data_IF_196452721895
#
_entry.id   IF_196452721895
#
_cell.length_a   1.000
_cell.length_b   1.000
_cell.length_c   1.000
_cell.angle_alpha   90.00
_cell.angle_beta   90.00
_cell.angle_gamma   90.00
#
_symmetry.space_group_name_H-M   'P 1'
#
loop_
_entity.id
_entity.type
_entity.pdbx_description
1 polymer ?
#
# COMPACT_ATOMS: atom_id res chain seq x y z
N UNK A 1 64.08 10.76 41.58
CA UNK A 1 63.61 12.11 40.22
C UNK A 1 62.44 11.54 39.62
N UNK A 2 61.37 12.65 39.88
CA UNK A 2 60.08 12.67 39.45
C UNK A 2 59.97 12.81 38.21
N UNK A 3 59.00 12.50 37.34
CA UNK A 3 59.10 12.44 36.04
C UNK A 3 57.69 13.12 35.22
N UNK A 4 57.75 14.31 35.25
CA UNK A 4 56.29 15.04 34.96
C UNK A 4 55.15 14.35 33.47
N UNK A 5 54.13 14.63 33.59
CA UNK A 5 53.10 13.79 32.40
C UNK A 5 52.80 14.65 31.41
N UNK A 6 52.34 13.90 29.95
CA UNK A 6 52.97 14.58 28.77
C UNK A 6 51.52 15.81 29.01
N UNK A 7 52.27 16.61 27.63
CA UNK A 7 51.11 17.91 27.26
C UNK A 7 49.68 17.01 26.57
N UNK A 8 48.50 17.37 26.71
CA UNK A 8 47.39 17.03 26.17
C UNK A 8 47.22 17.40 24.85
N UNK A 9 47.15 16.78 23.52
CA UNK A 9 47.42 17.03 22.28
C UNK A 9 45.73 17.84 22.00
N UNK A 10 46.08 19.24 21.95
CA UNK A 10 44.79 19.92 21.23
C UNK A 10 44.64 19.74 19.89
N UNK A 11 45.36 19.11 19.00
CA UNK A 11 45.46 18.96 17.57
C UNK A 11 43.90 18.01 17.12
N UNK A 12 43.50 17.06 17.59
CA UNK A 12 42.57 15.94 17.32
C UNK A 12 41.08 15.90 17.30
N UNK A 13 40.92 17.39 18.20
CA UNK A 13 39.56 18.39 18.03
C UNK A 13 39.15 18.38 16.32
N UNK A 14 40.14 19.20 15.65
CA UNK A 14 39.59 20.07 15.09
C UNK A 14 39.71 19.38 13.36
N UNK A 15 40.44 18.14 12.94
CA UNK A 15 40.67 17.20 11.97
C UNK A 15 39.17 16.70 11.75
N UNK A 16 38.56 16.46 13.18
CA UNK A 16 37.41 15.99 13.69
C UNK A 16 36.03 16.67 12.77
N UNK A 17 36.32 17.57 13.52
CA UNK A 17 34.75 18.96 13.08
C UNK A 17 35.12 19.54 11.66
N UNK A 18 36.21 19.37 10.79
CA UNK A 18 36.34 19.85 9.40
C UNK A 18 36.08 18.21 8.33
N UNK A 19 35.89 17.08 8.88
CA UNK A 19 35.35 15.80 8.32
C UNK A 19 34.17 15.92 8.69
N UNK A 20 33.33 16.26 9.67
CA UNK A 20 32.02 16.34 9.83
C UNK A 20 31.24 17.47 9.03
N UNK A 21 31.30 18.40 8.89
CA UNK A 21 31.16 19.74 8.02
C UNK A 21 31.77 19.46 6.75
N UNK A 22 32.22 18.15 5.71
CA UNK A 22 32.60 17.87 4.96
C UNK A 22 31.78 16.94 4.10
N UNK A 23 31.15 16.05 4.98
CA UNK A 23 29.80 15.97 4.91
C UNK A 23 28.55 16.08 4.43
N UNK A 24 28.30 17.05 4.88
CA UNK A 24 27.39 18.13 4.57
C UNK A 24 26.83 19.11 3.29
N UNK A 25 28.18 19.13 2.88
CA UNK A 25 28.89 20.54 1.77
C UNK A 25 28.75 19.53 0.37
N UNK A 26 28.26 18.44 -0.12
CA UNK A 26 27.65 17.94 -0.95
C UNK A 26 26.40 18.12 -1.85
N UNK A 27 25.32 18.86 -1.72
CA UNK A 27 24.45 19.22 -2.62
C UNK A 27 23.56 20.52 -1.36
N UNK A 28 23.84 21.02 -2.46
CA UNK A 28 22.58 22.14 -1.88
C UNK A 28 20.69 21.66 -1.16
N UNK A 29 20.13 22.08 -0.47
CA UNK A 29 19.01 22.26 -0.49
C UNK A 29 18.06 22.03 -1.76
N UNK A 30 18.63 22.93 -2.70
CA UNK A 30 17.86 23.30 -3.58
C UNK A 30 18.61 21.98 -5.18
N UNK A 31 19.99 21.68 -4.49
CA UNK A 31 20.16 20.61 -5.75
C UNK A 31 19.19 19.34 -5.16
N UNK A 32 19.16 19.01 -3.70
CA UNK A 32 18.57 17.91 -3.64
C UNK A 32 17.41 17.99 -4.26
N UNK A 33 16.12 19.04 -4.13
CA UNK A 33 14.81 19.45 -4.66
C UNK A 33 14.53 19.18 -6.33
N UNK A 34 15.92 19.79 -6.88
CA UNK A 34 15.87 19.66 -8.23
C UNK A 34 16.17 18.27 -8.96
N UNK A 35 16.96 17.89 -8.06
CA UNK A 35 17.18 15.90 -8.38
C UNK A 35 15.44 14.95 -7.90
N UNK A 36 14.92 15.33 -6.74
CA UNK A 36 13.83 14.81 -6.61
C UNK A 36 12.73 14.86 -7.41
N UNK A 37 12.56 16.38 -7.60
CA UNK A 37 11.94 16.60 -8.49
C UNK A 37 11.60 16.09 -10.03
N UNK A 38 12.77 16.11 -10.31
CA UNK A 38 13.62 15.23 -12.04
C UNK A 38 12.81 14.11 -12.07
N UNK A 39 13.10 13.06 -10.70
CA UNK A 39 13.00 11.84 -10.60
C UNK A 39 11.68 11.67 -10.12
N UNK A 40 10.99 12.51 -9.56
CA UNK A 40 9.17 11.94 -9.61
C UNK A 40 8.71 12.33 -11.30
N UNK A 41 8.97 13.56 -11.80
CA UNK A 41 8.36 13.80 -13.26
C UNK A 41 8.61 12.43 -14.14
N UNK A 42 10.28 11.64 -14.19
CA UNK A 42 10.47 10.65 -14.75
C UNK A 42 9.77 9.14 -14.52
N UNK A 43 9.14 9.43 -12.85
CA UNK A 43 8.27 8.33 -12.18
C UNK A 43 6.70 8.49 -12.67
N UNK A 44 6.37 9.66 -13.22
CA UNK A 44 5.17 9.88 -13.24
C UNK A 44 5.13 9.76 -14.56
N UNK A 45 6.03 9.65 -16.04
CA UNK A 45 6.03 9.32 -16.75
C UNK A 45 6.20 7.86 -17.01
N UNK A 46 6.74 7.11 -16.55
CA UNK A 46 7.33 5.49 -16.37
C UNK A 46 5.96 4.74 -15.81
N UNK A 47 5.05 5.55 -14.73
CA UNK A 47 3.70 5.05 -14.10
C UNK A 47 2.92 6.26 -13.38
N UNK A 48 2.33 6.24 -14.79
CA UNK A 48 1.35 7.63 -14.88
C UNK A 48 0.52 7.31 -13.85
N UNK A 49 -0.31 8.33 -13.01
CA UNK A 49 -0.94 8.11 -12.08
C UNK A 49 -2.67 7.59 -12.03
N UNK A 50 -2.64 6.91 -11.27
CA UNK A 50 -4.06 6.27 -11.95
C UNK A 50 -5.10 7.05 -12.27
N UNK A 51 -5.69 6.89 -13.56
CA UNK A 51 -6.87 6.85 -14.71
C UNK A 51 -7.96 5.83 -13.90
N UNK A 52 -9.13 6.42 -14.54
CA UNK A 52 -10.36 5.64 -14.43
C UNK A 52 -10.39 4.34 -15.06
N UNK A 53 -9.65 4.04 -15.69
CA UNK A 53 -9.30 2.74 -16.01
C UNK A 53 -8.48 2.12 -15.81
N UNK A 54 -7.65 2.81 -14.99
CA UNK A 54 -6.26 1.90 -14.37
C UNK A 54 -6.05 0.48 -12.89
N UNK A 55 -7.44 0.44 -12.93
CA UNK A 55 -8.64 -0.43 -11.96
C UNK A 55 -9.38 -1.43 -12.68
N UNK A 56 -9.59 -0.89 -13.84
CA UNK A 56 -10.20 -2.19 -14.97
C UNK A 56 -9.69 -2.55 -16.40
N UNK A 57 -8.35 -2.42 -16.01
CA UNK A 57 -7.46 -2.85 -17.14
C UNK A 57 -6.77 -4.29 -17.14
N UNK A 58 -5.85 -4.63 -17.59
CA UNK A 58 -5.04 -5.98 -18.06
C UNK A 58 -4.25 -5.94 -18.85
N UNK A 59 -2.94 -5.93 -18.74
CA UNK A 59 -2.39 -6.28 -19.48
C UNK A 59 -2.33 -7.49 -20.61
N UNK A 60 -2.27 -8.01 -22.34
CA UNK A 60 -2.62 -9.23 -22.28
C UNK A 60 -0.96 -9.97 -22.47
N UNK A 61 -0.13 -10.50 -21.80
CA UNK A 61 0.94 -11.16 -21.99
C UNK A 61 0.99 -12.83 -22.96
N UNK A 62 -0.18 -13.00 -23.73
CA UNK A 62 -0.18 -14.06 -24.99
C UNK A 62 -1.02 -15.14 -24.82
N UNK A 63 -1.74 -15.10 -23.28
CA UNK A 63 -3.13 -15.88 -23.42
C UNK A 63 -4.26 -15.13 -22.73
N UNK A 64 -5.05 -15.07 -23.65
CA UNK A 64 -6.21 -13.85 -23.75
C UNK A 64 -7.36 -14.31 -22.84
N UNK A 65 -7.50 -16.04 -22.60
CA UNK A 65 -8.88 -16.34 -21.72
C UNK A 65 -8.35 -16.51 -20.32
N UNK A 66 -6.60 -16.07 -19.71
CA UNK A 66 -6.03 -16.00 -18.67
C UNK A 66 -6.39 -14.48 -18.39
N UNK A 67 -6.14 -13.21 -19.32
CA UNK A 67 -6.77 -12.07 -19.30
C UNK A 67 -7.53 -11.69 -19.27
N UNK A 68 -8.84 -12.40 -19.81
CA UNK A 68 -10.16 -12.30 -19.64
C UNK A 68 -10.62 -12.80 -18.03
N UNK A 69 -10.17 -13.70 -17.51
CA UNK A 69 -10.74 -14.13 -16.20
C UNK A 69 -10.28 -13.44 -14.86
N UNK A 70 -8.53 -12.70 -15.44
CA UNK A 70 -8.61 -11.73 -14.07
C UNK A 70 -8.59 -10.47 -14.43
N UNK A 71 -9.40 -10.14 -15.61
CA UNK A 71 -10.50 -8.74 -15.56
C UNK A 71 -11.54 -9.01 -14.91
N UNK A 72 -12.16 -9.95 -15.11
CA UNK A 72 -13.60 -10.20 -14.46
C UNK A 72 -13.10 -10.24 -12.74
N UNK A 73 -12.18 -11.13 -12.26
CA UNK A 73 -11.90 -10.78 -11.03
C UNK A 73 -11.84 -9.73 -10.35
N UNK A 74 -11.06 -9.29 -11.40
CA UNK A 74 -10.74 -7.48 -11.00
C UNK A 74 -12.43 -7.02 -10.62
N UNK A 75 -13.26 -6.83 -12.08
CA UNK A 75 -14.35 -6.42 -11.52
C UNK A 75 -15.39 -6.48 -10.97
N UNK A 76 -15.72 -8.20 -10.62
CA UNK A 76 -15.77 -8.63 -9.10
C UNK A 76 -16.05 -7.97 -7.84
N UNK A 77 -14.22 -8.08 -7.89
CA UNK A 77 -13.81 -7.76 -6.44
C UNK A 77 -14.02 -6.18 -6.44
N UNK A 78 -13.90 -5.50 -7.37
CA UNK A 78 -14.39 -3.65 -7.15
C UNK A 78 -15.31 -3.87 -7.37
N UNK A 79 -16.83 -4.80 -7.61
CA UNK A 79 -18.35 -4.58 -7.18
C UNK A 79 -19.04 -3.87 -8.73
N UNK A 80 -18.24 -3.52 -10.20
CA UNK A 80 -18.22 -3.06 -10.57
C UNK A 80 -19.65 -3.31 -11.49
N UNK A 81 -20.23 -4.60 -11.86
CA UNK A 81 -21.42 -5.27 -12.35
C UNK A 81 -22.41 -4.95 -11.06
N UNK A 82 -22.07 -5.35 -9.93
CA UNK A 82 -22.91 -5.01 -8.95
C UNK A 82 -23.73 -3.70 -8.92
N UNK A 83 -22.86 -2.71 -8.88
CA UNK A 83 -22.80 -1.54 -8.87
C UNK A 83 -23.90 -0.40 -9.97
N UNK A 84 -23.37 -0.75 -11.42
CA UNK A 84 -23.81 -0.70 -12.67
C UNK A 84 -25.36 -1.18 -12.42
N UNK A 85 -26.26 -2.35 -12.12
CA UNK A 85 -27.10 -2.90 -12.03
C UNK A 85 -28.00 -2.58 -11.47
N UNK A 86 -27.25 -1.85 -9.76
CA UNK A 86 -28.00 -0.92 -8.45
C UNK A 86 -28.50 0.32 -9.15
N UNK A 87 -27.21 0.70 -9.84
CA UNK A 87 -27.67 2.14 -10.36
C UNK A 87 -28.23 2.50 -11.35
N UNK A 88 -28.52 1.36 -12.31
CA UNK A 88 -29.48 1.52 -13.48
C UNK A 88 -31.10 2.51 -13.13
N UNK A 89 -31.57 2.53 -12.19
CA UNK A 89 -32.99 2.80 -11.24
C UNK A 89 -33.01 3.35 -10.00
N UNK A 90 -33.72 4.59 -9.67
CA UNK A 90 -33.15 4.91 -8.40
C UNK A 90 -33.83 4.11 -7.47
N UNK A 91 -32.64 3.87 -6.43
CA UNK A 91 -33.13 3.38 -5.24
C UNK A 91 -33.46 4.26 -4.16
N UNK A 92 -35.03 4.11 -3.26
CA UNK A 92 -35.41 5.08 -2.95
C UNK A 92 -34.00 5.47 -0.97
N UNK A 93 -33.75 6.16 -0.32
CA UNK A 93 -32.74 6.21 1.06
C UNK A 93 -33.26 4.98 2.18
N UNK A 94 -34.97 5.17 2.12
CA UNK A 94 -34.98 4.55 2.72
C UNK A 94 -35.16 2.88 2.66
N UNK A 95 -35.29 2.40 1.27
CA UNK A 95 -34.83 0.98 1.01
C UNK A 95 -33.66 0.64 0.87
N UNK A 96 -32.82 1.90 0.84
CA UNK A 96 -31.51 1.46 0.26
C UNK A 96 -30.63 1.11 1.64
N UNK A 97 -31.26 1.49 3.04
CA UNK A 97 -30.37 1.93 4.51
C UNK A 97 -30.84 0.11 4.72
N UNK A 98 -31.92 -0.03 4.48
CA UNK A 98 -32.65 -1.34 5.16
C UNK A 98 -31.64 -2.59 4.41
N UNK A 99 -31.60 -2.72 3.02
CA UNK A 99 -31.10 -3.37 1.96
C UNK A 99 -29.45 -3.53 2.72
N UNK A 100 -29.05 -2.38 3.19
CA UNK A 100 -27.27 -2.54 3.41
C UNK A 100 -27.24 -3.02 4.91
N UNK A 101 -28.64 -2.37 5.44
CA UNK A 101 -28.26 -2.80 7.32
C UNK A 101 -28.53 -4.69 6.50
N UNK A 102 -29.44 -5.26 6.11
CA UNK A 102 -29.48 -6.66 5.91
C UNK A 102 -28.25 -7.29 5.62
N UNK A 103 -27.88 -6.90 4.33
CA UNK A 103 -26.45 -7.41 3.68
C UNK A 103 -25.19 -7.43 4.85
N UNK A 104 -25.51 -6.14 5.56
CA UNK A 104 -23.97 -6.39 6.71
C UNK A 104 -24.25 -7.29 7.54
N UNK A 105 -25.80 -7.68 7.94
CA UNK A 105 -25.89 -8.39 8.85
C UNK A 105 -25.83 -9.83 7.96
N UNK A 106 -26.38 -10.29 7.48
CA UNK A 106 -25.91 -11.65 6.51
C UNK A 106 -24.40 -12.16 6.91
N UNK A 107 -23.90 -11.02 6.18
CA UNK A 107 -22.39 -11.01 5.95
C UNK A 107 -21.91 -11.62 7.52
N UNK A 108 -21.50 -10.69 8.58
CA UNK A 108 -21.73 -11.20 9.94
C UNK A 108 -22.02 -12.37 10.15
N UNK A 109 -23.41 -12.60 10.17
CA UNK A 109 -23.52 -14.05 10.68
C UNK A 109 -23.67 -15.06 9.94
N UNK A 110 -22.93 -15.06 8.32
CA UNK A 110 -21.86 -15.57 7.42
C UNK A 110 -20.67 -16.20 8.23
N UNK A 111 -20.05 -14.83 8.67
CA UNK A 111 -18.62 -15.10 9.31
C UNK A 111 -18.81 -16.06 10.33
N UNK A 112 -19.67 -15.48 11.42
CA UNK A 112 -19.61 -16.07 12.71
C UNK A 112 -20.07 -17.64 12.41
N UNK A 113 -21.20 -17.64 11.99
CA UNK A 113 -21.61 -19.52 11.62
C UNK A 113 -20.02 -20.30 11.14
N UNK A 114 -19.27 -19.56 9.93
CA UNK A 114 -18.03 -20.02 9.67
C UNK A 114 -16.76 -20.26 10.69
N UNK A 115 -16.72 -19.08 11.72
CA UNK A 115 -16.01 -19.56 12.77
C UNK A 115 -16.12 -20.55 13.44
N UNK A 116 -17.54 -20.38 13.81
CA UNK A 116 -17.74 -21.58 14.49
C UNK A 116 -17.72 -23.13 14.49
N UNK A 117 -17.94 -23.28 12.84
CA UNK A 117 -17.80 -24.70 12.17
C UNK A 117 -16.35 -25.09 12.04
N UNK A 118 -15.26 -24.03 11.83
CA UNK A 118 -14.02 -23.94 11.58
C UNK A 118 -13.37 -24.42 12.96
N UNK A 119 -14.15 -23.57 14.14
CA UNK A 119 -13.41 -24.34 15.73
C UNK A 119 -13.92 -25.99 15.81
N UNK A 120 -14.95 -26.68 15.55
CA UNK A 120 -15.89 -27.99 15.42
C UNK A 120 -14.99 -28.65 14.86
N UNK A 121 -14.65 -28.40 13.13
CA UNK A 121 -13.62 -28.69 12.70
C UNK A 121 -12.36 -29.04 13.09
N UNK A 122 -11.92 -28.05 13.83
CA UNK A 122 -10.05 -27.66 14.94
C UNK A 122 -10.24 -29.14 15.90
N UNK A 123 -11.21 -29.22 16.86
CA UNK A 123 -11.64 -29.92 17.81
C UNK A 123 -11.63 -31.40 16.93
N UNK A 124 -12.55 -31.97 16.28
CA UNK A 124 -12.70 -33.40 15.52
C UNK A 124 -11.30 -33.51 15.10
N UNK A 125 -10.38 -32.51 14.64
CA UNK A 125 -9.28 -33.37 13.71
C UNK A 125 -8.71 -32.96 14.65
N UNK A 126 -8.52 -33.02 16.16
CA UNK A 126 -7.47 -33.06 17.49
C UNK A 126 -7.68 -34.75 17.85
N UNK A 127 -8.88 -35.18 17.57
CA UNK A 127 -8.95 -36.61 18.39
C UNK A 127 -10.18 -36.62 18.99
N UNK A 128 -10.77 -35.92 19.36
CA UNK A 128 -12.33 -35.77 20.28
C UNK A 128 -13.15 -36.60 19.03
#
# INVERSE_FOLDING_TARGET
MATAPPPKSQHVGAAVAEKATSHVAQYSPDEKWAERSRKAMQDAITNPPADAYAGRSVKNTGNLAIAFRSLNEILVRNKVRQTVRMTERHEKKGTKRRRLQSERWRKQFSNEVRKKVQLVIKIRNRGA
#
